data_IF_963953911172
#
_entry.id   IF_963953911172
#
_cell.length_a   1.000
_cell.length_b   1.000
_cell.length_c   1.000
_cell.angle_alpha   90.00
_cell.angle_beta   90.00
_cell.angle_gamma   90.00
#
_symmetry.space_group_name_H-M   'P 1'
#
loop_
_entity.id
_entity.type
_entity.pdbx_description
1 polymer ?
#
# COMPACT_ATOMS: atom_id res chain seq x y z
N UNK A 1 -7.62 20.22 5.03
CA UNK A 1 -7.03 19.51 4.67
C UNK A 1 -6.78 17.75 4.41
N UNK A 2 -6.88 17.22 3.57
CA UNK A 2 -6.62 15.82 3.78
C UNK A 2 -5.37 15.50 3.86
N UNK A 3 -5.14 14.92 4.92
CA UNK A 3 -3.85 14.43 5.65
C UNK A 3 -3.96 12.84 4.52
N UNK A 4 -3.43 12.95 3.11
CA UNK A 4 -3.40 11.80 2.74
C UNK A 4 -2.19 11.19 2.72
N UNK A 5 -1.53 10.48 3.76
CA UNK A 5 -0.23 10.03 3.87
C UNK A 5 0.17 8.45 2.65
N UNK A 6 1.09 8.75 2.23
CA UNK A 6 1.98 7.53 1.38
C UNK A 6 1.93 5.92 1.71
N UNK A 7 0.93 5.07 1.25
CA UNK A 7 0.73 3.60 1.66
C UNK A 7 1.64 3.35 0.39
N UNK A 8 2.43 2.23 1.36
CA UNK A 8 2.96 1.23 0.10
C UNK A 8 2.21 -0.15 0.45
N UNK A 9 1.90 -0.43 -0.62
CA UNK A 9 0.89 -2.05 -0.73
C UNK A 9 1.88 -2.93 -1.59
N UNK A 10 2.42 -3.87 -0.89
CA UNK A 10 2.75 -4.78 -1.27
C UNK A 10 1.99 -6.35 -1.05
N UNK A 11 2.05 -6.66 -2.78
CA UNK A 11 1.08 -8.00 -2.99
C UNK A 11 2.25 -8.58 -3.81
N UNK A 12 1.49 -9.81 -4.21
CA UNK A 12 2.39 -11.04 -4.92
C UNK A 12 1.17 -11.61 -6.01
N UNK A 13 1.66 -11.30 -7.35
CA UNK A 13 1.13 -11.36 -8.43
C UNK A 13 0.88 -13.04 -8.56
N UNK A 14 -0.15 -13.32 -9.58
CA UNK A 14 0.05 -14.70 -9.85
C UNK A 14 1.26 -15.31 -10.30
N UNK A 15 2.41 -14.49 -11.23
CA UNK A 15 3.43 -15.32 -11.39
C UNK A 15 4.62 -15.53 -9.81
N UNK A 16 4.09 -15.49 -8.81
CA UNK A 16 4.58 -15.50 -7.44
C UNK A 16 5.73 -14.02 -7.03
N UNK A 17 5.58 -13.32 -8.14
CA UNK A 17 6.39 -12.10 -8.00
C UNK A 17 5.58 -10.75 -6.81
N UNK A 18 6.76 -10.18 -6.17
CA UNK A 18 6.02 -9.13 -5.10
C UNK A 18 6.67 -7.81 -5.83
N UNK A 19 5.51 -7.31 -5.90
CA UNK A 19 5.28 -6.11 -6.43
C UNK A 19 4.47 -4.95 -5.14
N UNK A 20 5.12 -4.01 -5.54
CA UNK A 20 4.93 -2.97 -4.21
C UNK A 20 4.60 -1.72 -5.07
N UNK A 21 3.41 -1.34 -4.74
CA UNK A 21 2.80 0.24 -5.28
C UNK A 21 2.08 0.77 -4.05
N UNK A 22 2.38 2.27 -4.52
CA UNK A 22 2.32 3.70 -4.22
C UNK A 22 1.11 4.49 -3.59
N UNK A 23 0.37 3.91 -2.93
CA UNK A 23 -1.16 4.74 -2.63
C UNK A 23 -0.93 6.29 -1.65
N UNK A 24 -1.88 7.11 -2.05
CA UNK A 24 -2.10 7.91 -1.09
C UNK A 24 -3.64 8.30 -0.61
N UNK A 25 -3.49 7.41 0.63
CA UNK A 25 -4.53 7.58 1.36
C UNK A 25 -4.75 8.20 2.82
N UNK A 26 -6.12 8.21 3.37
CA UNK A 26 -5.76 8.70 5.16
C UNK A 26 -5.64 7.63 6.04
N UNK A 27 -6.26 6.43 5.30
CA UNK A 27 -5.56 5.43 6.18
C UNK A 27 -5.53 3.92 5.52
N UNK A 28 -4.63 2.97 6.04
CA UNK A 28 -4.57 1.29 5.34
C UNK A 28 -5.77 0.59 4.78
N UNK A 29 -6.83 1.09 5.11
CA UNK A 29 -7.94 0.55 4.60
C UNK A 29 -8.65 1.43 3.37
N UNK A 30 -8.01 2.26 3.30
CA UNK A 30 -8.49 3.11 1.60
C UNK A 30 -7.26 3.17 0.97
N UNK A 31 -6.61 2.54 1.13
CA UNK A 31 -5.22 2.06 0.76
C UNK A 31 -4.67 0.65 0.17
N UNK A 32 -5.93 -0.50 0.96
CA UNK A 32 -6.27 -1.80 0.64
C UNK A 32 -7.07 -1.23 -0.73
N UNK A 33 -8.50 -0.25 -0.30
CA UNK A 33 -9.22 -0.26 -1.35
C UNK A 33 -8.71 0.30 -2.85
N UNK A 34 -8.04 1.12 -2.67
CA UNK A 34 -7.14 1.93 -4.08
C UNK A 34 -6.51 0.24 -4.72
N UNK A 35 -5.47 -0.12 -3.92
CA UNK A 35 -4.95 -1.41 -4.32
C UNK A 35 -5.91 -2.07 -5.47
N UNK A 36 -6.74 -2.79 -4.36
CA UNK A 36 -8.49 -3.50 -5.43
C UNK A 36 -8.92 -2.91 -6.40
N UNK A 37 -9.17 -1.87 -6.80
CA UNK A 37 -9.76 -0.62 -7.56
C UNK A 37 -8.08 -0.68 -8.65
N UNK A 38 -7.41 -0.45 -7.93
CA UNK A 38 -6.13 -0.29 -9.37
C UNK A 38 -6.11 -1.77 -9.84
N UNK A 39 -5.64 -2.72 -8.97
CA UNK A 39 -5.50 -4.10 -9.87
C UNK A 39 -6.22 -5.15 -9.69
N UNK A 40 -6.86 -5.52 -10.78
CA UNK A 40 -7.79 -6.77 -10.87
C UNK A 40 -7.56 -7.66 -10.29
N UNK A 41 -6.04 -8.49 -10.16
CA UNK A 41 -5.85 -9.28 -9.20
C UNK A 41 -6.34 -9.47 -7.92
N UNK A 42 -5.71 -8.20 -7.03
CA UNK A 42 -5.75 -8.21 -6.11
C UNK A 42 -7.97 -7.94 -5.53
N UNK A 43 -8.23 -7.36 -6.67
CA UNK A 43 -10.32 -7.94 -6.74
C UNK A 43 -10.18 -8.44 -6.52
N UNK A 44 -9.53 -9.51 -6.88
CA UNK A 44 -10.50 -11.07 -7.08
C UNK A 44 -9.46 -12.01 -5.97
N UNK A 45 -8.35 -11.77 -5.64
CA UNK A 45 -8.21 -12.40 -4.63
C UNK A 45 -7.26 -11.21 -3.78
N UNK A 46 -8.09 -10.74 -2.44
CA UNK A 46 -7.95 -9.64 -1.80
C UNK A 46 -6.95 -10.36 -0.51
N UNK A 47 -6.44 -11.46 -0.16
CA UNK A 47 -5.23 -12.15 0.59
C UNK A 47 -3.79 -12.03 -0.45
N UNK A 48 -4.08 -11.69 -2.08
CA UNK A 48 -2.55 -11.00 -1.99
C UNK A 48 -1.70 -10.11 -1.57
N UNK A 49 -2.85 -9.28 -1.02
CA UNK A 49 -1.53 -8.44 -0.45
C UNK A 49 -1.26 -9.23 0.75
N UNK A 50 -0.10 -8.44 0.73
CA UNK A 50 1.32 -9.00 1.69
C UNK A 50 1.31 -8.16 3.00
N UNK A 51 1.33 -7.09 2.58
CA UNK A 51 1.86 -6.01 3.79
C UNK A 51 1.22 -4.66 3.16
N UNK A 52 0.92 -4.04 3.93
CA UNK A 52 0.67 -2.29 3.85
C UNK A 52 1.16 -1.56 4.59
N UNK A 53 2.54 -0.91 4.59
CA UNK A 53 3.25 0.10 4.69
C UNK A 53 2.81 1.30 4.82
N UNK A 54 2.67 2.38 6.11
CA UNK A 54 2.70 3.83 6.22
C UNK A 54 4.08 4.19 5.88
N UNK A 55 4.16 5.39 4.92
CA UNK A 55 5.69 6.22 4.78
C UNK A 55 5.00 7.34 5.57
N UNK A 56 4.28 7.14 6.65
CA UNK A 56 3.74 8.43 7.23
C UNK A 56 4.70 8.99 8.67
N UNK A 57 5.84 9.69 8.13
CA UNK A 57 6.96 10.16 8.73
C UNK A 57 7.90 9.11 8.69
N UNK A 58 8.66 10.04 7.68
CA UNK A 58 10.43 9.51 7.93
C UNK A 58 10.54 10.49 9.37
N UNK A 59 10.80 9.64 10.38
CA UNK A 59 11.17 10.44 11.34
C UNK A 59 12.67 10.93 11.50
N UNK A 60 12.66 12.31 11.07
CA UNK A 60 13.46 13.02 11.06
C UNK A 60 14.85 12.81 12.24
N UNK A 61 14.63 11.41 12.56
CA UNK A 61 15.76 11.22 13.86
C UNK A 61 17.04 9.91 13.18
N UNK A 62 17.55 10.57 12.20
CA UNK A 62 18.63 9.59 11.82
C UNK A 62 19.76 10.56 11.75
N UNK A 63 20.48 10.57 13.72
CA UNK A 63 21.41 10.99 13.78
C UNK A 63 21.84 12.32 13.50
N UNK A 64 21.66 13.37 14.69
CA UNK A 64 23.25 14.30 15.47
C UNK A 64 24.48 13.99 15.74
#
# INVERSE_FOLDING_TARGET
MIDSKRYTVRYRDFSSHLQEECFYASDAFEARVLAMEAIRYLHDHPHAIDLIRCEGKIDSTAFA
#
